data_IF_633115576591
#
_entry.id   IF_633115576591
#
_cell.length_a   1.000
_cell.length_b   1.000
_cell.length_c   1.000
_cell.angle_alpha   90.00
_cell.angle_beta   90.00
_cell.angle_gamma   90.00
#
_symmetry.space_group_name_H-M   'P 1'
#
loop_
_entity.id
_entity.type
_entity.pdbx_description
1 polymer ?
#
# COMPACT_ATOMS: atom_id res chain seq x y z
N UNK A 1 4.15 -2.18 -11.20
CA UNK A 1 5.29 -1.74 -11.61
C UNK A 1 5.40 -1.05 -10.30
N UNK A 2 4.61 0.19 -9.58
CA UNK A 2 5.55 0.84 -8.00
C UNK A 2 5.15 -0.40 -7.04
N UNK A 3 4.70 -1.24 -6.98
CA UNK A 3 4.29 -2.39 -5.90
C UNK A 3 5.96 -3.05 -5.96
N UNK A 4 6.30 -3.09 -7.11
CA UNK A 4 7.81 -4.17 -6.87
C UNK A 4 8.59 -3.46 -7.25
N UNK A 5 8.69 -2.00 -7.40
CA UNK A 5 10.05 -1.01 -7.29
C UNK A 5 9.71 -0.94 -5.62
N UNK A 6 8.95 -0.78 -5.39
CA UNK A 6 8.83 0.02 -3.17
C UNK A 6 10.05 -1.48 -2.99
N UNK A 7 9.46 -2.68 -3.42
CA UNK A 7 9.99 -4.18 -2.39
C UNK A 7 11.34 -4.48 -3.01
N UNK A 8 11.81 -3.75 -3.99
CA UNK A 8 12.97 -3.90 -5.04
C UNK A 8 14.31 -2.70 -5.00
N UNK A 9 14.06 -1.98 -3.57
CA UNK A 9 15.16 -1.26 -3.35
C UNK A 9 15.08 0.07 -4.39
N UNK A 10 14.07 0.27 -4.56
CA UNK A 10 13.28 1.37 -6.03
C UNK A 10 13.92 1.00 -7.38
N UNK A 11 14.12 -0.13 -7.36
CA UNK A 11 14.40 -1.03 -8.96
C UNK A 11 12.78 -1.60 -9.20
N UNK A 12 12.63 -0.46 -10.70
CA UNK A 12 11.72 -0.89 -11.50
C UNK A 12 11.57 -2.26 -11.68
N UNK A 13 10.30 -3.32 -12.22
CA UNK A 13 10.24 -4.38 -12.58
C UNK A 13 11.10 -4.52 -13.85
N UNK A 14 10.75 -3.63 -14.94
CA UNK A 14 11.04 -3.59 -16.46
C UNK A 14 12.21 -2.03 -16.15
N UNK A 15 13.49 -2.41 -17.10
CA UNK A 15 14.22 -1.25 -17.19
C UNK A 15 14.53 -1.17 -18.77
N UNK A 16 14.13 -0.66 -19.17
CA UNK A 16 13.73 -0.25 -21.11
C UNK A 16 15.01 0.65 -21.55
N UNK A 17 15.42 1.30 -20.70
CA UNK A 17 16.29 2.65 -20.75
C UNK A 17 16.03 3.08 -22.08
N UNK A 18 14.64 3.82 -22.51
CA UNK A 18 14.26 4.69 -23.59
C UNK A 18 14.08 3.39 -25.11
N UNK A 19 14.17 2.12 -24.60
CA UNK A 19 14.68 0.91 -25.87
C UNK A 19 13.42 0.27 -26.29
N UNK A 20 12.79 0.24 -27.29
CA UNK A 20 11.39 -0.72 -27.12
C UNK A 20 11.62 -2.18 -27.31
N UNK A 21 13.31 -2.48 -27.95
CA UNK A 21 13.69 -3.44 -28.33
C UNK A 21 14.11 -4.31 -26.79
N UNK A 22 14.51 -3.79 -26.30
CA UNK A 22 14.40 -4.24 -24.38
C UNK A 22 13.48 -4.44 -23.92
N UNK A 23 12.12 -3.27 -24.29
CA UNK A 23 11.55 -3.33 -23.55
C UNK A 23 10.20 -4.74 -23.93
N UNK A 24 10.44 -5.21 -25.04
CA UNK A 24 9.90 -6.00 -25.51
C UNK A 24 10.37 -7.65 -24.90
N UNK A 25 11.40 -7.32 -25.11
CA UNK A 25 12.38 -8.63 -24.29
C UNK A 25 12.34 -8.58 -22.63
N UNK A 26 12.09 -7.66 -22.06
CA UNK A 26 11.68 -7.46 -20.64
C UNK A 26 10.30 -7.85 -20.31
N UNK A 27 9.35 -8.20 -21.12
CA UNK A 27 7.91 -7.99 -21.11
C UNK A 27 7.87 -9.94 -21.25
N UNK A 28 8.78 -10.34 -21.97
CA UNK A 28 9.28 -12.04 -22.52
C UNK A 28 9.24 -12.32 -20.86
N UNK A 29 10.15 -11.99 -20.19
CA UNK A 29 10.93 -12.27 -19.09
C UNK A 29 10.17 -12.25 -17.47
N UNK A 30 8.68 -11.30 -17.65
CA UNK A 30 8.48 -10.22 -16.73
C UNK A 30 7.76 -11.66 -15.16
N UNK A 31 6.86 -12.52 -15.83
CA UNK A 31 6.90 -13.66 -14.69
C UNK A 31 8.09 -13.90 -14.17
N UNK A 32 9.07 -14.33 -14.67
CA UNK A 32 10.23 -14.99 -14.12
C UNK A 32 10.86 -14.10 -13.59
N UNK A 33 10.76 -12.44 -13.78
CA UNK A 33 10.98 -11.76 -12.62
C UNK A 33 10.42 -11.75 -11.50
N UNK A 34 8.84 -11.36 -11.48
CA UNK A 34 7.86 -11.48 -10.46
C UNK A 34 8.61 -12.70 -9.72
N UNK A 35 8.45 -13.70 -10.13
CA UNK A 35 8.89 -15.37 -9.10
C UNK A 35 10.20 -14.82 -8.51
N UNK A 36 11.08 -13.71 -9.13
CA UNK A 36 12.08 -13.29 -8.04
C UNK A 36 12.09 -12.58 -7.25
N UNK A 37 11.31 -11.96 -7.26
CA UNK A 37 10.87 -11.01 -6.34
C UNK A 37 9.88 -11.15 -5.55
N UNK A 38 8.98 -12.28 -5.56
CA UNK A 38 7.46 -12.82 -4.47
C UNK A 38 8.35 -12.77 -3.47
N UNK A 39 9.60 -13.47 -2.76
CA UNK A 39 9.93 -13.64 -1.55
C UNK A 39 10.11 -12.40 -0.44
N UNK A 40 10.40 -11.61 -1.90
CA UNK A 40 10.60 -10.01 -0.55
C UNK A 40 9.56 -9.40 -0.58
N UNK A 41 7.85 -9.57 -1.28
CA UNK A 41 6.58 -8.99 -0.77
C UNK A 41 6.02 -9.61 0.03
N UNK A 42 5.14 -8.95 0.99
CA UNK A 42 4.32 -9.37 2.33
C UNK A 42 3.34 -10.35 1.58
N UNK A 43 3.18 -11.40 2.02
CA UNK A 43 2.39 -12.50 1.92
C UNK A 43 1.28 -12.20 1.59
N UNK A 44 0.40 -10.97 2.17
CA UNK A 44 -0.86 -10.55 1.81
C UNK A 44 -0.96 -10.01 0.49
N UNK A 45 0.23 -9.90 -0.30
CA UNK A 45 -0.06 -9.06 -1.33
C UNK A 45 0.31 -10.09 -2.51
N UNK A 46 1.45 -11.24 -2.10
CA UNK A 46 2.00 -11.57 -3.16
C UNK A 46 0.88 -12.04 -4.35
N UNK A 47 0.01 -13.05 -4.21
CA UNK A 47 -1.08 -13.28 -5.48
C UNK A 47 -1.52 -12.33 -6.34
N UNK A 48 -2.25 -10.99 -5.69
CA UNK A 48 -2.54 -9.72 -6.54
C UNK A 48 -1.24 -9.22 -6.92
N UNK A 49 0.12 -9.05 -6.78
CA UNK A 49 1.22 -8.81 -7.58
C UNK A 49 1.36 -9.57 -8.67
N UNK A 50 1.37 -10.72 -8.64
CA UNK A 50 1.55 -12.05 -9.44
C UNK A 50 0.00 -11.55 -10.50
N UNK A 51 -1.08 -11.27 -10.57
CA UNK A 51 -2.00 -11.12 -11.29
C UNK A 51 -1.95 -9.70 -11.84
N UNK A 52 -1.46 -8.93 -10.86
CA UNK A 52 -1.11 -7.36 -11.52
C UNK A 52 -0.41 -7.59 -12.23
N UNK A 53 0.71 -8.47 -12.71
CA UNK A 53 2.05 -8.43 -13.47
C UNK A 53 1.51 -9.18 -14.35
N UNK A 54 0.21 -10.16 -14.67
CA UNK A 54 0.39 -10.79 -15.75
C UNK A 54 0.09 -10.07 -17.28
N UNK A 55 0.48 -10.81 -18.37
CA UNK A 55 0.19 -10.37 -19.65
C UNK A 55 -1.06 -10.37 -19.93
N UNK A 56 -1.91 -11.30 -19.54
CA UNK A 56 -3.40 -11.05 -19.82
C UNK A 56 -4.39 -9.78 -18.72
N UNK A 57 -4.62 -9.41 -19.40
CA UNK A 57 -5.37 -8.08 -19.27
C UNK A 57 -6.64 -9.19 -18.34
N UNK A 58 -7.28 -9.90 -18.50
CA UNK A 58 -8.52 -10.36 -17.30
C UNK A 58 -8.23 -10.63 -16.35
N UNK A 59 -6.80 -11.53 -16.06
CA UNK A 59 -6.31 -12.12 -15.01
C UNK A 59 -5.93 -10.46 -13.69
N UNK A 60 -6.00 -9.48 -14.14
CA UNK A 60 -5.37 -8.12 -13.35
C UNK A 60 -6.92 -7.93 -12.62
N UNK A 61 -6.37 -7.85 -11.48
CA UNK A 61 -7.53 -6.89 -10.21
C UNK A 61 -8.10 -5.58 -10.48
N UNK A 62 -9.38 -5.07 -10.70
CA UNK A 62 -9.54 -3.83 -10.94
C UNK A 62 -9.44 -2.97 -9.30
N UNK A 63 -8.72 -1.98 -9.61
CA UNK A 63 -8.60 -0.97 -8.36
C UNK A 63 -9.14 -1.26 -7.11
N UNK A 64 -10.92 -1.55 -7.90
CA UNK A 64 -11.74 -1.71 -6.44
C UNK A 64 -11.62 -3.02 -5.54
N UNK A 65 -10.71 -4.26 -6.48
CA UNK A 65 -10.83 -5.05 -6.09
C UNK A 65 -9.44 -5.42 -5.11
N UNK A 66 -8.38 -4.97 -5.32
CA UNK A 66 -7.24 -4.58 -5.40
C UNK A 66 -7.23 -3.90 -3.80
N UNK A 67 -8.01 -2.81 -4.00
CA UNK A 67 -8.12 -2.03 -2.24
C UNK A 67 -8.97 -2.80 -1.21
N UNK A 68 -9.49 -3.72 -1.77
CA UNK A 68 -9.93 -4.48 -0.74
C UNK A 68 -9.64 -5.86 0.18
N UNK A 69 -8.73 -6.04 -0.50
CA UNK A 69 -7.34 -6.84 0.09
C UNK A 69 -6.79 -6.85 1.93
N UNK A 70 -7.02 -7.57 2.68
CA UNK A 70 -6.33 -7.04 3.99
C UNK A 70 -5.41 -6.36 4.29
N UNK A 71 -4.38 -6.51 3.24
CA UNK A 71 -3.14 -5.89 3.68
C UNK A 71 -3.37 -4.72 3.34
N UNK A 72 -4.43 -3.99 3.23
CA UNK A 72 -4.49 -2.30 2.73
C UNK A 72 -5.22 -1.68 4.21
N UNK A 73 -6.05 -2.53 4.89
CA UNK A 73 -7.13 -2.39 5.58
C UNK A 73 -5.98 -2.28 7.09
N UNK A 74 -4.99 -1.05 6.85
CA UNK A 74 -4.13 -0.77 8.35
C UNK A 74 -5.36 0.17 9.74
N UNK A 75 -5.50 -0.43 10.77
CA UNK A 75 -6.37 0.49 11.94
C UNK A 75 -5.26 1.82 12.09
N UNK A 76 -4.57 1.60 11.63
CA UNK A 76 -3.51 3.15 11.79
C UNK A 76 -3.90 3.99 10.94
N UNK A 77 -3.95 3.66 9.90
CA UNK A 77 -4.24 4.41 8.39
C UNK A 77 -5.27 4.98 8.51
N UNK A 78 -6.29 4.13 8.56
CA UNK A 78 -7.92 4.73 9.27
C UNK A 78 -7.83 5.43 10.06
N UNK A 79 -7.29 5.32 11.45
CA UNK A 79 -7.86 6.36 12.10
C UNK A 79 -6.90 7.46 11.75
N UNK A 80 -6.22 7.77 10.92
CA UNK A 80 -5.44 8.69 10.47
C UNK A 80 -6.45 9.67 9.61
N UNK A 81 -6.98 8.68 8.93
CA UNK A 81 -8.08 9.40 7.76
C UNK A 81 -9.09 9.84 8.43
N UNK A 82 -9.49 8.91 9.55
CA UNK A 82 -10.49 9.63 10.03
C UNK A 82 -10.29 11.01 11.08
N UNK A 83 -9.28 10.98 11.58
CA UNK A 83 -8.12 11.94 11.78
C UNK A 83 -8.27 13.33 11.07
N UNK A 84 -7.74 13.24 9.65
CA UNK A 84 -7.67 14.19 9.05
C UNK A 84 -9.45 14.97 8.30
N UNK A 85 -10.56 14.14 8.69
CA UNK A 85 -11.68 14.58 8.15
C UNK A 85 -12.80 14.71 9.65
N UNK A 86 -11.88 15.01 10.70
CA UNK A 86 -12.84 14.78 11.99
C UNK A 86 -13.36 16.26 12.17
N UNK A 87 -13.20 16.82 11.38
CA UNK A 87 -13.72 18.16 11.95
C UNK A 87 -15.23 18.31 11.39
N UNK A 88 -15.34 17.19 10.33
CA UNK A 88 -16.52 17.58 9.74
C UNK A 88 -17.59 16.14 10.14
N UNK A 89 -17.47 15.43 10.95
CA UNK A 89 -18.22 14.93 12.09
C UNK A 89 -18.92 15.05 12.62
N UNK A 90 -19.64 14.10 13.03
CA UNK A 90 -21.00 14.77 14.29
C UNK A 90 -20.19 15.28 15.81
N UNK A 91 -20.58 15.91 17.06
CA UNK A 91 -20.14 15.72 17.99
C UNK A 91 -19.78 14.01 18.94
N UNK A 92 -21.09 13.17 18.68
CA UNK A 92 -21.00 11.89 18.98
C UNK A 92 -19.59 11.16 18.18
N UNK A 93 -19.81 11.26 17.25
CA UNK A 93 -18.69 10.68 16.32
C UNK A 93 -17.06 10.88 17.00
N UNK A 94 -17.18 12.52 16.92
CA UNK A 94 -15.55 13.14 17.51
C UNK A 94 -15.58 12.43 18.99
N UNK A 95 -16.30 12.24 19.81
CA UNK A 95 -16.34 12.07 21.61
C UNK A 95 -15.95 10.14 21.18
N UNK A 96 -16.38 9.73 20.13
CA UNK A 96 -16.13 8.03 20.06
C UNK A 96 -14.70 7.88 19.46
N UNK A 97 -14.69 8.57 18.44
CA UNK A 97 -13.19 8.73 17.79
C UNK A 97 -12.51 9.07 19.00
N UNK A 98 -11.55 10.26 19.62
CA UNK A 98 -11.26 10.65 20.62
C UNK A 98 -11.19 9.76 21.95
N UNK A 99 -12.03 9.04 22.28
CA UNK A 99 -12.26 8.06 23.75
C UNK A 99 -11.57 6.41 23.25
N UNK A 100 -11.95 6.07 22.17
CA UNK A 100 -11.82 4.70 21.91
C UNK A 100 -10.92 4.74 20.67
N UNK A 101 -11.64 4.84 19.29
CA UNK A 101 -10.43 4.64 18.03
C UNK A 101 -9.06 5.11 18.14
N UNK A 102 -8.91 6.46 18.42
CA UNK A 102 -7.44 7.03 18.80
C UNK A 102 -6.31 6.02 20.23
N UNK A 103 -7.41 6.03 21.25
CA UNK A 103 -6.64 5.55 22.68
C UNK A 103 -6.44 4.29 22.39
N UNK A 104 -7.16 2.88 21.39
CA UNK A 104 -6.66 1.89 20.86
C UNK A 104 -5.46 1.54 19.75
N UNK A 105 -5.47 2.43 18.79
CA UNK A 105 -4.87 2.79 17.46
C UNK A 105 -3.39 3.17 18.04
N UNK A 106 -2.82 4.25 18.74
CA UNK A 106 -2.43 5.18 19.60
C UNK A 106 -0.72 4.15 20.17
N UNK A 107 -0.88 3.32 20.29
CA UNK A 107 0.03 2.31 20.42
C UNK A 107 1.10 1.22 19.54
N UNK A 108 -0.41 1.17 18.53
CA UNK A 108 0.37 0.52 17.19
C UNK A 108 1.22 2.07 15.97
N UNK A 109 1.28 2.87 16.25
CA UNK A 109 1.81 3.98 16.12
C UNK A 109 3.09 4.05 15.80
N UNK A 110 3.85 3.77 14.64
CA UNK A 110 5.79 3.90 14.73
C UNK A 110 6.22 5.40 15.43
N UNK A 111 6.85 4.70 16.47
CA UNK A 111 7.53 6.06 17.13
C UNK A 111 8.58 7.36 16.12
N UNK A 112 8.77 6.74 15.42
CA UNK A 112 9.33 7.80 14.40
C UNK A 112 8.35 8.48 13.94
N UNK A 113 6.74 8.36 14.10
CA UNK A 113 5.94 9.33 12.94
C UNK A 113 5.41 9.74 14.17
N UNK A 114 5.46 9.67 15.70
CA UNK A 114 5.32 10.51 16.93
C UNK A 114 5.83 11.65 17.04
N UNK A 115 6.87 11.94 16.25
CA UNK A 115 7.52 13.45 16.29
C UNK A 115 6.68 14.51 15.44
N UNK A 116 5.89 14.51 14.79
CA UNK A 116 4.89 15.39 14.43
C UNK A 116 3.86 15.69 15.04
N UNK A 117 3.57 14.54 16.30
CA UNK A 117 1.81 15.00 16.83
C UNK A 117 2.25 16.11 17.77
N UNK A 118 3.66 16.46 18.27
CA UNK A 118 3.72 17.49 19.39
C UNK A 118 3.51 18.80 19.32
N UNK A 119 2.91 19.52 18.52
CA UNK A 119 2.44 20.71 18.08
C UNK A 119 1.47 20.75 17.89
N UNK A 120 -0.09 19.52 18.26
CA UNK A 120 -1.14 19.87 18.31
C UNK A 120 -1.12 19.99 20.11
N UNK A 121 -1.12 21.06 20.51
CA UNK A 121 -1.20 21.15 21.78
C UNK A 121 -3.29 21.11 22.24
N UNK A 122 -3.04 20.60 23.20
CA UNK A 122 -3.91 20.55 24.07
C UNK A 122 -4.25 21.26 24.73
#
# INVERSE_FOLDING_TARGET
MVIFSIFNNGKSLVEANYSTSTYMKQIEVIEENVNKLLPKLPAGIQEAAVRLASKDMKQRPTSQLLALIKFFSDPVVSCLQSLDSIDMKDPNQKSHFYRTTLVETLPLIPKVITISFKHVNV
#
